data_IF_336953397898
#
_entry.id   IF_336953397898
#
_cell.length_a   1.000
_cell.length_b   1.000
_cell.length_c   1.000
_cell.angle_alpha   90.00
_cell.angle_beta   90.00
_cell.angle_gamma   90.00
#
_symmetry.space_group_name_H-M   'P 1'
#
loop_
_entity.id
_entity.type
_entity.pdbx_description
1 polymer ?
#
# COMPACT_ATOMS: atom_id res chain seq x y z
N UNK A 1 -11.46 55.33 4.37
CA UNK A 1 -10.30 54.25 4.99
C UNK A 1 -10.97 53.00 5.00
N UNK A 2 -12.07 52.46 4.48
CA UNK A 2 -12.80 51.25 4.61
C UNK A 2 -12.02 50.49 3.19
N UNK A 3 -11.99 50.85 2.21
CA UNK A 3 -11.58 50.15 0.66
C UNK A 3 -9.76 49.87 0.74
N UNK A 4 -8.76 50.68 1.88
CA UNK A 4 -7.40 50.19 1.89
C UNK A 4 -7.85 49.22 2.86
N UNK A 5 -8.65 48.58 3.83
CA UNK A 5 -8.91 47.14 4.79
C UNK A 5 -9.35 46.27 3.66
N UNK A 6 -10.07 46.65 2.87
CA UNK A 6 -11.13 45.26 2.01
C UNK A 6 -9.67 44.89 0.96
N UNK A 7 -8.78 45.45 0.28
CA UNK A 7 -7.81 45.18 -0.28
C UNK A 7 -6.76 44.29 0.07
N UNK A 8 -6.66 44.70 1.37
CA UNK A 8 -5.27 43.99 2.46
C UNK A 8 -5.76 42.78 2.44
N UNK A 9 -6.47 42.81 3.18
CA UNK A 9 -7.42 40.76 3.08
C UNK A 9 -7.54 40.48 2.01
N UNK A 10 -7.99 40.53 1.02
CA UNK A 10 -7.99 40.35 -0.51
C UNK A 10 -6.67 39.47 -0.87
N UNK A 11 -5.43 40.49 -0.80
CA UNK A 11 -4.25 40.27 -1.03
C UNK A 11 -3.68 38.98 0.07
N UNK A 12 -3.91 39.21 1.23
CA UNK A 12 -3.56 37.78 1.87
C UNK A 12 -4.58 36.36 1.94
N UNK A 13 -5.68 36.61 1.49
CA UNK A 13 -6.37 35.88 1.06
C UNK A 13 -5.68 34.94 -0.54
N UNK A 14 -5.38 35.71 -1.58
CA UNK A 14 -4.41 35.07 -2.51
C UNK A 14 -3.15 34.89 -2.24
N UNK A 15 -2.69 35.32 -1.32
CA UNK A 15 -1.10 34.68 -0.94
C UNK A 15 -1.12 33.29 -0.15
N UNK A 16 -2.46 33.42 0.65
CA UNK A 16 -2.41 32.12 1.45
C UNK A 16 -3.07 30.94 0.55
N UNK A 17 -3.60 31.54 -0.51
CA UNK A 17 -3.88 30.18 -2.17
C UNK A 17 -2.88 30.14 -2.45
N UNK A 18 -1.83 31.02 -2.80
CA UNK A 18 -0.59 30.43 -3.47
C UNK A 18 0.23 29.99 -2.60
N UNK A 19 0.49 29.83 -0.90
CA UNK A 19 1.53 29.04 -0.42
C UNK A 19 0.73 27.62 -0.61
N UNK A 20 -0.45 27.42 -0.17
CA UNK A 20 -1.05 25.99 -0.27
C UNK A 20 -1.07 25.50 -1.53
N UNK A 21 -1.37 26.08 -2.52
CA UNK A 21 -1.24 25.85 -4.03
C UNK A 21 0.38 25.26 -3.92
N UNK A 22 1.56 25.78 -3.67
CA UNK A 22 3.43 25.88 -3.69
C UNK A 22 3.41 24.54 -2.69
N UNK A 23 2.77 24.12 -1.69
CA UNK A 23 3.14 23.16 -0.58
C UNK A 23 2.24 22.14 -1.39
N UNK A 24 1.19 21.85 -2.32
CA UNK A 24 0.88 21.34 -3.10
C UNK A 24 1.59 20.27 -3.96
N UNK A 25 2.04 21.24 -4.61
CA UNK A 25 3.04 20.32 -6.03
C UNK A 25 4.41 20.28 -5.73
N UNK A 26 4.70 20.96 -4.39
CA UNK A 26 6.09 20.24 -4.04
C UNK A 26 6.28 18.89 -3.66
N UNK A 27 5.28 18.71 -2.60
CA UNK A 27 5.05 17.49 -2.11
C UNK A 27 4.51 15.76 -2.88
N UNK A 28 3.76 16.05 -3.84
CA UNK A 28 3.01 15.00 -4.56
C UNK A 28 4.24 14.80 -6.02
N UNK A 29 4.88 15.71 -6.17
CA UNK A 29 6.15 15.92 -7.09
C UNK A 29 7.57 15.23 -6.71
N UNK A 30 7.46 15.40 -4.85
CA UNK A 30 8.77 14.58 -4.51
C UNK A 30 8.18 13.18 -4.08
N UNK A 31 7.20 12.67 -4.06
CA UNK A 31 6.90 11.17 -4.23
C UNK A 31 6.88 10.23 -5.29
N UNK A 32 6.74 11.58 -6.64
CA UNK A 32 6.25 10.73 -7.89
C UNK A 32 8.07 10.63 -8.57
N UNK A 33 8.73 11.56 -8.31
CA UNK A 33 9.93 11.82 -8.46
C UNK A 33 11.27 10.70 -7.24
N UNK A 34 10.86 10.76 -6.62
CA UNK A 34 11.31 10.31 -5.20
C UNK A 34 11.76 8.02 -6.20
N UNK A 35 10.07 7.84 -6.41
CA UNK A 35 9.72 6.89 -7.20
C UNK A 35 10.24 6.77 -8.57
N UNK A 36 10.52 7.84 -9.26
CA UNK A 36 11.14 7.95 -10.60
C UNK A 36 13.08 7.96 -10.73
N UNK A 37 13.41 8.82 -9.50
CA UNK A 37 14.84 8.50 -9.30
C UNK A 37 15.44 7.52 -9.19
N UNK A 38 15.15 6.81 -8.44
CA UNK A 38 15.46 5.55 -8.00
C UNK A 38 15.07 4.38 -9.21
N UNK A 39 13.91 4.54 -9.67
CA UNK A 39 13.86 3.69 -11.38
C UNK A 39 14.99 3.88 -12.14
N UNK A 40 15.71 5.17 -12.20
CA UNK A 40 16.72 5.64 -13.04
C UNK A 40 18.18 5.80 -12.81
N UNK A 41 18.25 5.65 -11.34
CA UNK A 41 19.33 5.06 -10.69
C UNK A 41 19.75 3.63 -10.96
N UNK A 42 18.92 2.22 -10.85
CA UNK A 42 18.62 0.93 -10.80
C UNK A 42 19.41 0.63 -12.28
N UNK A 43 18.38 1.48 -13.42
CA UNK A 43 18.99 1.36 -14.85
C UNK A 43 20.01 1.19 -15.20
N UNK A 44 21.01 2.63 -14.43
CA UNK A 44 22.53 2.72 -14.78
C UNK A 44 23.53 1.96 -13.89
N UNK A 45 23.50 0.93 -13.38
CA UNK A 45 24.50 0.10 -12.28
C UNK A 45 24.19 -1.78 -12.31
N UNK A 46 23.46 -1.72 -13.96
CA UNK A 46 23.51 -3.64 -14.07
C UNK A 46 24.69 -4.08 -14.77
N UNK A 47 25.91 -4.20 -14.38
CA UNK A 47 26.72 -4.96 -14.70
C UNK A 47 27.54 -5.16 -13.76
N UNK A 48 27.95 -5.63 -12.58
CA UNK A 48 29.25 -6.68 -11.70
C UNK A 48 28.58 -7.84 -11.60
N UNK A 49 29.30 -8.43 -11.41
CA UNK A 49 29.08 -10.28 -10.55
C UNK A 49 28.93 -9.87 -9.31
N UNK A 50 28.81 -11.19 -8.97
CA UNK A 50 28.40 -11.67 -7.50
C UNK A 50 29.44 -12.16 -6.50
N UNK A 51 30.46 -11.14 -5.83
CA UNK A 51 31.46 -11.66 -5.33
C UNK A 51 30.73 -11.48 -3.86
N UNK A 52 30.50 -12.93 -3.12
CA UNK A 52 29.96 -12.77 -1.58
C UNK A 52 30.53 -12.57 -0.32
N UNK A 53 31.30 -11.32 -0.19
CA UNK A 53 31.39 -10.45 1.55
C UNK A 53 31.29 -9.67 1.78
N UNK A 54 30.31 -9.92 2.79
CA UNK A 54 29.34 -8.81 3.19
C UNK A 54 30.85 -8.01 4.04
N UNK A 55 30.58 -6.91 3.15
CA UNK A 55 31.16 -5.35 3.81
C UNK A 55 29.97 -4.31 3.69
N UNK A 56 29.46 -3.86 4.26
CA UNK A 56 28.04 -3.49 3.85
C UNK A 56 28.40 -2.09 3.55
N UNK A 57 28.25 -1.55 2.53
CA UNK A 57 28.56 -0.05 1.90
C UNK A 57 27.04 0.48 2.34
N UNK A 58 27.59 1.50 3.23
CA UNK A 58 26.98 2.43 3.79
C UNK A 58 26.48 3.46 3.14
N UNK A 59 25.77 3.46 1.95
CA UNK A 59 25.15 4.97 0.80
C UNK A 59 24.27 5.44 1.70
N UNK A 60 24.88 6.58 2.40
CA UNK A 60 24.17 7.77 3.08
C UNK A 60 23.32 8.44 2.12
N UNK A 61 21.83 7.67 1.84
CA UNK A 61 21.07 8.23 1.52
C UNK A 61 20.03 9.50 2.50
N UNK A 62 20.56 10.95 2.46
CA UNK A 62 19.85 11.48 3.28
C UNK A 62 18.61 11.94 2.71
N UNK A 63 17.24 10.78 3.71
CA UNK A 63 16.04 10.65 3.32
C UNK A 63 15.78 10.90 4.34
N UNK A 64 15.68 12.43 4.95
CA UNK A 64 14.63 12.88 6.15
C UNK A 64 13.54 12.67 6.11
N UNK A 65 13.20 11.72 5.58
CA UNK A 65 11.51 10.92 6.09
C UNK A 65 11.25 10.52 7.30
N UNK A 66 10.55 11.13 8.19
CA UNK A 66 10.17 10.76 9.34
C UNK A 66 9.03 9.42 9.17
N UNK A 67 9.31 8.83 9.71
CA UNK A 67 8.52 7.43 9.93
C UNK A 67 7.48 8.03 10.96
N UNK A 68 5.88 8.44 9.71
CA UNK A 68 4.78 9.08 10.90
C UNK A 68 4.19 8.27 10.34
N UNK A 69 2.74 8.31 11.32
CA UNK A 69 1.44 7.82 11.51
C UNK A 69 0.19 8.96 11.80
N UNK A 70 -0.36 9.59 11.48
CA UNK A 70 -1.20 10.51 11.33
C UNK A 70 -3.22 10.07 11.10
N UNK A 71 -3.79 9.79 11.83
CA UNK A 71 -4.99 9.45 12.14
C UNK A 71 -6.14 10.49 12.35
N UNK A 72 -5.37 11.59 12.38
CA UNK A 72 -6.15 13.01 12.60
C UNK A 72 -7.02 13.22 10.82
N UNK A 73 -7.98 13.50 10.81
CA UNK A 73 -8.63 14.18 9.80
C UNK A 73 -8.76 15.34 9.72
N UNK A 74 -8.22 16.12 9.20
CA UNK A 74 -8.44 18.10 9.31
C UNK A 74 -9.98 18.39 9.02
N UNK A 75 -10.44 19.05 9.44
CA UNK A 75 -11.66 19.71 8.91
C UNK A 75 -12.00 20.24 7.72
N UNK A 76 -11.05 20.59 6.84
CA UNK A 76 -11.28 20.34 5.68
C UNK A 76 -11.82 19.51 4.88
N UNK A 77 -11.06 18.55 5.35
CA UNK A 77 -11.50 16.68 4.59
C UNK A 77 -12.48 16.65 5.07
N UNK A 78 -12.89 16.50 6.38
CA UNK A 78 -13.99 16.33 6.85
C UNK A 78 -15.41 16.74 5.80
N UNK A 79 -15.11 18.27 5.65
CA UNK A 79 -16.16 18.77 4.96
C UNK A 79 -16.35 18.43 3.62
N UNK A 80 -15.19 18.08 2.95
CA UNK A 80 -15.38 17.45 1.48
C UNK A 80 -15.82 16.25 1.77
N UNK A 81 -15.92 15.28 2.41
CA UNK A 81 -16.27 13.84 2.58
C UNK A 81 -17.52 14.18 2.99
N UNK A 82 -18.19 14.94 3.69
CA UNK A 82 -19.49 15.26 3.86
C UNK A 82 -20.19 16.37 2.78
N UNK A 83 -19.77 17.13 1.86
CA UNK A 83 -20.33 17.79 0.70
C UNK A 83 -20.49 16.30 -0.63
N UNK A 84 -19.85 15.38 -0.45
CA UNK A 84 -19.66 14.68 -1.61
C UNK A 84 -20.85 13.60 -1.39
N UNK A 85 -20.95 13.34 0.03
CA UNK A 85 -22.22 12.31 0.25
C UNK A 85 -22.24 12.16 1.28
N UNK A 86 -23.39 13.58 1.70
CA UNK A 86 -23.74 13.97 2.83
C UNK A 86 -24.78 12.50 3.66
N UNK A 87 -25.12 11.50 2.95
CA UNK A 87 -26.08 10.12 3.53
C UNK A 87 -25.30 9.51 4.42
N UNK A 88 -23.68 9.17 3.75
CA UNK A 88 -22.89 8.17 3.96
C UNK A 88 -21.81 8.88 4.67
N UNK A 89 -21.91 9.89 5.18
CA UNK A 89 -20.86 11.01 6.00
C UNK A 89 -19.89 10.24 7.14
N UNK A 90 -20.91 10.25 7.94
CA UNK A 90 -20.35 8.98 9.35
C UNK A 90 -19.42 7.75 9.22
N UNK A 91 -20.34 6.90 8.14
CA UNK A 91 -19.87 5.38 7.39
C UNK A 91 -18.16 5.79 6.80
N UNK A 92 -18.41 6.86 5.98
CA UNK A 92 -17.34 7.46 5.10
C UNK A 92 -15.91 7.44 6.01
N UNK A 93 -16.36 8.29 6.63
CA UNK A 93 -15.79 9.20 8.15
C UNK A 93 -14.81 7.49 9.03
N UNK A 94 -15.99 6.83 9.35
CA UNK A 94 -15.18 5.95 10.32
C UNK A 94 -14.15 4.81 9.62
N UNK A 95 -15.05 4.49 7.96
CA UNK A 95 -14.26 3.99 7.39
C UNK A 95 -12.95 4.09 7.17
N UNK A 96 -12.91 5.61 7.09
CA UNK A 96 -11.18 6.44 6.63
C UNK A 96 -10.75 6.52 7.65
N UNK A 97 -10.77 6.67 9.02
CA UNK A 97 -10.35 6.40 10.08
C UNK A 97 -9.85 4.99 10.41
N UNK A 98 -10.30 3.92 10.24
CA UNK A 98 -10.20 2.56 10.44
C UNK A 98 -9.22 2.25 9.00
N UNK A 99 -9.44 2.96 8.18
CA UNK A 99 -8.51 2.36 7.24
C UNK A 99 -6.95 3.05 7.84
N UNK A 100 -6.78 3.82 8.09
CA UNK A 100 -5.21 4.60 8.52
C UNK A 100 -4.97 4.05 9.25
N UNK A 101 -5.76 3.61 10.88
CA UNK A 101 -5.26 2.90 12.11
C UNK A 101 -4.74 1.47 11.40
N UNK A 102 -6.09 0.99 10.89
CA UNK A 102 -5.76 -0.39 10.52
C UNK A 102 -4.77 -1.25 9.94
N UNK A 103 -4.51 0.01 8.54
CA UNK A 103 -3.64 -0.13 7.69
C UNK A 103 -1.82 0.44 8.10
N UNK A 104 -1.99 0.48 9.33
CA UNK A 104 -1.26 1.65 9.58
C UNK A 104 -0.17 2.89 8.44
N UNK A 105 -1.13 3.55 8.12
CA UNK A 105 -0.69 4.39 7.03
C UNK A 105 -0.10 5.65 7.29
N UNK A 106 1.23 5.73 6.42
CA UNK A 106 2.23 6.58 6.59
C UNK A 106 1.61 7.86 6.26
N UNK A 107 2.24 8.95 6.50
CA UNK A 107 1.80 10.18 6.32
C UNK A 107 1.75 10.77 5.35
N UNK A 108 2.91 10.07 4.35
CA UNK A 108 3.08 10.62 3.13
C UNK A 108 1.92 10.24 1.67
N UNK A 109 0.98 8.72 2.36
CA UNK A 109 0.55 8.30 1.67
C UNK A 109 -1.20 8.55 2.06
N UNK A 110 -1.02 8.99 3.39
CA UNK A 110 -2.35 9.97 3.92
C UNK A 110 -2.78 11.04 3.10
N UNK A 111 -1.43 11.83 2.66
CA UNK A 111 -1.48 13.39 2.01
C UNK A 111 -2.08 12.72 0.45
N UNK A 112 -1.44 11.72 -0.02
CA UNK A 112 -1.89 11.24 -1.12
C UNK A 112 -3.74 10.91 -1.30
N UNK A 113 -3.90 9.98 -0.41
CA UNK A 113 -5.40 10.02 -0.57
C UNK A 113 -6.26 11.76 -0.46
N UNK A 114 -5.60 12.22 0.53
CA UNK A 114 -6.43 13.63 0.72
C UNK A 114 -6.46 14.20 -0.01
N UNK A 115 -5.04 14.11 -1.02
CA UNK A 115 -5.42 15.10 -2.32
C UNK A 115 -6.09 14.18 -3.38
N UNK A 116 -6.15 13.33 -3.27
CA UNK A 116 -7.42 12.66 -4.37
C UNK A 116 -9.15 13.30 -3.76
N UNK A 117 -8.93 13.25 -2.43
CA UNK A 117 -10.14 13.99 -1.89
C UNK A 117 -10.73 15.40 -2.17
N UNK A 118 -9.61 16.06 -2.22
CA UNK A 118 -9.59 17.72 -2.81
C UNK A 118 -9.75 17.67 -3.93
N UNK A 119 -9.15 16.78 -5.07
CA UNK A 119 -9.41 17.01 -6.22
C UNK A 119 -11.50 15.91 -7.12
N UNK A 120 -12.12 15.47 -5.59
CA UNK A 120 -13.41 15.46 -5.23
C UNK A 120 -13.66 14.13 -6.14
N UNK A 121 -12.49 13.42 -6.06
CA UNK A 121 -12.84 11.29 -5.94
C UNK A 121 -13.63 11.26 -4.94
N UNK A 122 -14.16 10.14 -5.48
CA UNK A 122 -15.24 10.05 -4.29
C UNK A 122 -14.15 8.53 -3.12
N UNK A 123 -14.68 8.99 -2.13
CA UNK A 123 -13.91 8.54 -0.89
C UNK A 123 -13.53 6.67 -0.91
N UNK A 124 -15.00 6.17 -1.04
CA UNK A 124 -14.98 4.59 -1.36
C UNK A 124 -14.25 4.27 -2.81
N UNK A 125 -14.00 5.09 -3.35
CA UNK A 125 -13.69 4.60 -5.04
C UNK A 125 -11.70 4.29 -4.09
N UNK A 126 -11.28 5.71 -3.64
CA UNK A 126 -9.80 5.81 -2.96
C UNK A 126 -9.54 4.69 -1.96
N UNK A 127 -10.00 4.53 -1.20
CA UNK A 127 -10.47 3.39 0.23
C UNK A 127 -10.17 2.18 -0.92
N UNK A 128 -10.75 1.95 -1.76
CA UNK A 128 -11.17 0.75 -2.06
C UNK A 128 -9.78 0.24 -3.08
N UNK A 129 -9.06 1.29 -3.46
CA UNK A 129 -7.66 1.40 -4.75
C UNK A 129 -6.94 0.93 -3.64
N UNK A 130 -6.89 1.59 -2.42
CA UNK A 130 -5.50 2.11 -1.30
C UNK A 130 -5.82 0.46 -0.70
N UNK A 131 -6.96 -0.24 -0.27
CA UNK A 131 -6.99 -1.74 0.38
C UNK A 131 -6.31 -2.60 -0.51
N UNK A 132 -6.72 -2.48 -2.11
CA UNK A 132 -6.05 -3.65 -2.98
C UNK A 132 -4.68 -3.10 -2.97
N UNK A 133 -3.88 -2.06 -3.23
CA UNK A 133 -2.67 -2.00 -3.14
C UNK A 133 -1.79 -1.94 -1.67
N UNK A 134 -2.17 -1.98 -0.79
CA UNK A 134 -1.84 -2.48 0.69
C UNK A 134 -1.81 -3.68 0.67
N UNK A 135 -2.53 -4.85 -0.15
CA UNK A 135 -2.71 -6.12 0.27
C UNK A 135 -2.26 -6.82 -1.06
N UNK A 136 -1.61 -6.15 -1.94
CA UNK A 136 -0.77 -6.87 -3.44
C UNK A 136 0.68 -5.82 -3.02
N UNK A 137 1.13 -5.12 -1.75
CA UNK A 137 1.96 -4.05 -1.43
C UNK A 137 2.19 -3.68 -2.95
N UNK A 138 1.28 -3.39 -3.15
CA UNK A 138 1.48 -1.68 -5.16
C UNK A 138 1.96 -0.82 -4.80
N UNK A 139 2.37 -0.17 -5.84
CA UNK A 139 2.63 1.54 -5.64
C UNK A 139 2.10 2.23 -5.54
N UNK A 140 2.31 3.25 -4.40
CA UNK A 140 1.21 4.22 -4.07
C UNK A 140 0.83 4.91 -5.55
N UNK A 141 2.11 5.06 -6.52
CA UNK A 141 1.92 5.42 -8.01
C UNK A 141 0.68 4.94 -8.55
N UNK A 142 0.36 3.62 -8.57
CA UNK A 142 -1.02 3.13 -8.90
C UNK A 142 -2.63 3.67 -8.57
N UNK A 143 -2.00 4.34 -7.17
CA UNK A 143 -3.73 5.03 -6.68
C UNK A 143 -4.48 5.84 -7.67
N UNK A 144 -4.17 6.78 -8.10
CA UNK A 144 -4.71 7.53 -8.86
C UNK A 144 -5.18 6.81 -10.07
N UNK A 145 -4.23 5.91 -10.93
CA UNK A 145 -4.83 5.31 -11.67
C UNK A 145 -5.62 4.52 -11.76
N UNK A 146 -6.14 3.90 -10.49
CA UNK A 146 -7.40 2.73 -10.39
C UNK A 146 -8.42 3.41 -10.08
N UNK A 147 -8.20 4.82 -9.50
CA UNK A 147 -9.70 5.76 -9.18
C UNK A 147 -10.09 6.63 -10.47
N UNK A 148 -9.10 6.77 -11.35
CA UNK A 148 -9.48 7.07 -12.27
C UNK A 148 -10.39 5.84 -13.51
N UNK A 149 -9.76 4.86 -13.32
CA UNK A 149 -10.28 3.80 -14.16
C UNK A 149 -11.71 3.52 -13.42
N UNK A 150 -12.11 3.29 -12.25
CA UNK A 150 -13.43 3.70 -11.49
C UNK A 150 -14.39 4.65 -11.96
N UNK A 151 -13.91 5.78 -12.09
CA UNK A 151 -14.54 6.93 -12.26
C UNK A 151 -14.78 7.38 -14.15
N UNK A 152 -14.03 6.49 -14.93
CA UNK A 152 -14.38 6.10 -16.01
C UNK A 152 -15.55 5.35 -16.60
N UNK A 153 -15.82 4.17 -15.28
CA UNK A 153 -16.81 3.53 -15.41
C UNK A 153 -16.44 2.08 -15.43
N UNK A 154 -15.34 1.75 -14.80
CA UNK A 154 -15.24 0.48 -15.18
C UNK A 154 -15.24 -0.34 -14.02
N UNK A 155 -15.53 -1.61 -14.07
CA UNK A 155 -15.86 -2.36 -12.28
C UNK A 155 -14.56 -2.86 -11.89
N UNK A 156 -14.57 -3.01 -10.70
CA UNK A 156 -13.09 -3.18 -9.82
C UNK A 156 -12.67 -4.51 -9.82
N UNK A 157 -13.25 -5.43 -10.38
CA UNK A 157 -12.60 -6.81 -11.35
C UNK A 157 -11.77 -6.66 -12.19
N UNK A 158 -12.52 -5.75 -12.88
CA UNK A 158 -11.68 -5.25 -14.35
C UNK A 158 -10.63 -4.44 -14.08
N UNK A 159 -10.18 -3.92 -13.58
CA UNK A 159 -9.32 -2.61 -12.39
C UNK A 159 -8.93 -3.40 -12.08
N UNK A 160 -8.58 -4.31 -11.08
CA UNK A 160 -7.56 -5.36 -10.48
C UNK A 160 -7.01 -6.73 -11.17
N UNK A 161 -7.90 -7.09 -12.56
CA UNK A 161 -7.42 -7.77 -13.39
C UNK A 161 -6.09 -7.13 -14.06
N UNK A 162 -6.63 -5.89 -14.81
CA UNK A 162 -5.97 -4.97 -15.27
C UNK A 162 -4.15 -4.12 -14.80
N UNK A 163 -4.82 -4.26 -13.09
CA UNK A 163 -3.39 -4.23 -12.73
C UNK A 163 -2.52 -5.44 -12.35
N UNK A 164 -3.16 -6.92 -11.88
CA UNK A 164 -2.32 -8.04 -11.74
C UNK A 164 -1.61 -8.48 -13.17
N UNK A 165 -2.25 -7.68 -14.22
CA UNK A 165 -1.31 -8.59 -15.62
C UNK A 165 -0.34 -7.22 -15.33
N UNK A 166 0.04 -6.21 -15.10
CA UNK A 166 1.05 -5.72 -15.43
C UNK A 166 1.52 -5.57 -13.81
N UNK A 167 1.67 -6.44 -12.95
CA UNK A 167 1.99 -6.26 -11.62
C UNK A 167 1.95 -7.77 -11.12
N UNK A 168 2.64 -8.79 -11.85
CA UNK A 168 2.24 -10.00 -11.08
C UNK A 168 2.55 -10.40 -9.97
N UNK A 169 2.04 -11.64 -9.29
CA UNK A 169 1.99 -11.81 -7.86
C UNK A 169 3.19 -12.18 -7.49
N UNK A 170 3.78 -11.60 -5.51
CA UNK A 170 4.94 -12.04 -5.03
C UNK A 170 5.30 -13.43 -5.44
N UNK A 171 7.03 -14.02 -5.84
CA UNK A 171 7.58 -15.52 -6.41
C UNK A 171 8.22 -15.13 -5.32
N UNK A 172 8.44 -15.89 -3.89
CA UNK A 172 9.17 -15.95 -3.15
C UNK A 172 10.80 -16.33 -3.68
N UNK A 173 11.56 -15.25 -3.23
CA UNK A 173 13.33 -16.03 -3.84
C UNK A 173 13.63 -16.91 -2.97
N UNK A 174 14.35 -18.30 -4.03
CA UNK A 174 15.28 -19.01 -3.53
C UNK A 174 16.68 -18.46 -2.51
N UNK A 175 16.49 -18.77 -1.42
CA UNK A 175 17.50 -18.27 -0.52
C UNK A 175 18.67 -19.26 -0.18
N UNK A 176 19.99 -19.42 -0.08
CA UNK A 176 21.31 -20.52 0.41
C UNK A 176 21.02 -20.31 1.56
N UNK A 177 20.79 -21.76 1.94
CA UNK A 177 20.48 -22.14 3.69
C UNK A 177 21.92 -21.62 4.54
N UNK A 178 23.09 -21.27 4.23
CA UNK A 178 23.96 -20.50 4.89
C UNK A 178 23.77 -19.26 5.02
N UNK A 179 22.90 -18.30 4.02
CA UNK A 179 22.77 -17.60 3.93
C UNK A 179 21.30 -16.71 4.53
N UNK A 180 20.46 -17.82 4.51
CA UNK A 180 19.06 -17.57 5.46
C UNK A 180 20.29 -17.52 7.12
N UNK A 181 20.62 -18.33 7.41
CA UNK A 181 21.36 -18.33 8.67
C UNK A 181 21.57 -17.52 9.02
N UNK A 182 23.12 -16.90 8.13
CA UNK A 182 23.42 -15.50 8.48
C UNK A 182 22.45 -14.34 8.82
N UNK A 183 21.56 -14.38 8.20
CA UNK A 183 20.50 -13.64 7.91
C UNK A 183 19.56 -13.37 9.52
N UNK A 184 19.28 -14.60 9.66
CA UNK A 184 18.27 -14.64 10.97
C UNK A 184 19.21 -14.50 12.02
N UNK A 185 20.55 -14.72 12.08
CA UNK A 185 21.54 -13.95 13.33
C UNK A 185 21.37 -12.48 13.37
N UNK A 186 21.28 -12.12 12.35
CA UNK A 186 21.54 -10.80 12.82
C UNK A 186 20.29 -10.07 13.91
N UNK A 187 20.26 -9.14 14.66
CA UNK A 187 19.73 -8.45 15.31
C UNK A 187 18.57 -7.71 14.73
N UNK A 188 17.24 -8.18 15.16
CA UNK A 188 16.05 -7.13 14.81
C UNK A 188 15.41 -8.26 13.51
N UNK A 189 16.07 -9.41 13.04
CA UNK A 189 15.46 -9.96 11.94
C UNK A 189 14.86 -11.18 12.03
N UNK A 190 14.01 -11.45 11.86
CA UNK A 190 13.11 -12.70 11.67
C UNK A 190 12.57 -13.03 10.34
N UNK A 191 11.91 -14.28 10.37
CA UNK A 191 11.26 -14.53 9.10
C UNK A 191 10.62 -14.00 8.43
N UNK A 192 9.65 -13.07 9.26
CA UNK A 192 8.71 -11.78 7.96
C UNK A 192 9.25 -10.99 7.75
N UNK A 193 10.14 -10.61 8.33
CA UNK A 193 11.63 -9.26 7.55
C UNK A 193 12.21 -9.80 6.08
N UNK A 194 12.35 -11.19 6.41
CA UNK A 194 13.14 -11.91 5.35
C UNK A 194 11.62 -11.67 4.00
N UNK A 195 11.04 -12.03 4.48
CA UNK A 195 9.66 -12.23 3.65
C UNK A 195 9.19 -10.93 3.07
N UNK A 196 9.43 -10.05 4.06
CA UNK A 196 8.74 -8.21 3.47
C UNK A 196 9.90 -7.67 2.33
N UNK A 197 11.09 -7.94 3.12
CA UNK A 197 12.02 -7.78 2.23
C UNK A 197 12.43 -7.71 0.76
N UNK A 198 11.93 -9.40 0.84
CA UNK A 198 11.50 -9.80 -0.44
C UNK A 198 10.53 -9.92 -1.35
N UNK A 199 9.35 -9.24 -1.13
CA UNK A 199 8.69 -8.78 -1.75
C UNK A 199 8.67 -7.09 -2.01
N UNK A 200 9.45 -6.33 -1.20
CA UNK A 200 9.76 -4.79 -1.16
C UNK A 200 10.81 -5.02 -2.32
N UNK A 201 11.78 -6.10 -2.31
CA UNK A 201 12.39 -6.09 -3.25
C UNK A 201 11.80 -6.42 -4.96
N UNK A 202 11.05 -7.32 -4.76
CA UNK A 202 10.52 -7.79 -6.08
C UNK A 202 9.47 -6.88 -6.89
N UNK A 203 8.69 -6.02 -5.87
CA UNK A 203 8.30 -4.55 -6.68
C UNK A 203 8.91 -3.72 -6.72
N UNK A 204 9.58 -3.17 -5.69
CA UNK A 204 10.55 -1.89 -6.16
C UNK A 204 11.48 -1.88 -7.09
N UNK A 205 11.95 -3.28 -7.54
CA UNK A 205 13.17 -3.56 -7.85
C UNK A 205 14.46 -3.19 -7.52
N UNK A 206 14.44 -3.26 -6.24
CA UNK A 206 15.20 -2.96 -5.32
C UNK A 206 16.07 -4.63 -5.13
N UNK A 207 17.38 -3.77 -4.91
CA UNK A 207 18.18 -5.20 -4.11
C UNK A 207 18.26 -5.50 -2.83
N UNK A 208 17.77 -6.79 -2.75
CA UNK A 208 17.55 -7.28 -1.39
C UNK A 208 18.25 -6.68 -0.30
N UNK A 209 19.40 -6.89 -0.09
CA UNK A 209 20.76 -6.55 0.68
C UNK A 209 20.02 -5.04 1.10
N UNK A 210 20.29 -4.33 -0.02
CA UNK A 210 20.24 -3.63 0.80
C UNK A 210 18.13 -2.57 0.98
N UNK A 211 17.11 -3.36 0.85
CA UNK A 211 16.24 -3.57 1.91
C UNK A 211 16.59 -3.99 3.10
N UNK A 212 17.61 -4.87 3.81
CA UNK A 212 17.42 -5.47 4.68
C UNK A 212 18.02 -4.86 5.69
N UNK A 213 19.44 -4.18 5.15
CA UNK A 213 20.13 -3.02 5.87
C UNK A 213 19.63 -2.23 6.36
N UNK A 214 18.72 -1.55 5.84
CA UNK A 214 17.56 -0.35 6.01
C UNK A 214 17.00 -1.46 7.59
N UNK A 215 16.75 -2.59 7.43
CA UNK A 215 15.72 -3.17 8.41
C UNK A 215 16.54 -2.64 9.72
N UNK A 216 18.36 -3.35 9.05
CA UNK A 216 19.52 -3.53 10.35
C UNK A 216 19.80 -1.96 10.92
N UNK A 217 19.18 -1.32 10.45
CA UNK A 217 19.90 0.33 10.71
C UNK A 217 18.75 0.72 11.83
N UNK A 218 17.88 -0.16 11.75
CA UNK A 218 16.25 0.15 12.78
C UNK A 218 15.63 0.94 12.19
N UNK A 219 15.46 0.77 10.93
CA UNK A 219 14.20 1.49 10.40
C UNK A 219 12.70 0.79 10.63
N UNK A 220 11.60 1.37 10.43
CA UNK A 220 10.74 0.39 10.39
C UNK A 220 9.97 0.02 9.41
N UNK A 221 9.34 -1.11 8.90
CA UNK A 221 9.15 -2.08 8.03
C UNK A 221 8.17 -0.73 7.38
N UNK A 222 7.23 0.19 7.73
CA UNK A 222 5.80 1.12 7.11
C UNK A 222 6.99 2.18 6.51
N UNK A 223 7.91 2.75 7.11
CA UNK A 223 8.92 3.59 6.74
C UNK A 223 9.89 3.14 4.89
N UNK A 224 10.85 2.07 5.70
CA UNK A 224 11.00 1.73 4.25
C UNK A 224 10.10 1.47 3.21
N UNK A 225 9.10 0.67 3.44
CA UNK A 225 7.75 0.74 2.31
C UNK A 225 7.56 2.08 1.65
N UNK A 226 7.52 3.32 2.40
CA UNK A 226 7.34 4.49 2.42
C UNK A 226 8.32 5.30 1.03
N UNK A 227 9.84 4.71 1.93
CA UNK A 227 10.77 5.41 1.07
C UNK A 227 10.82 4.62 -0.18
N UNK A 228 10.15 3.30 -0.94
CA UNK A 228 10.21 2.78 -2.03
C UNK A 228 8.40 2.99 -3.01
N UNK A 229 7.68 4.11 -2.10
CA UNK A 229 6.06 3.97 -2.64
C UNK A 229 5.34 2.65 -2.61
N UNK A 230 5.87 2.13 -2.05
CA UNK A 230 4.58 0.66 -1.66
C UNK A 230 4.22 1.17 -0.32
N UNK A 231 2.58 0.81 -1.13
CA UNK A 231 1.38 1.61 -0.30
C UNK A 231 0.93 0.70 1.26
N UNK A 232 1.73 -1.02 1.40
CA UNK A 232 1.80 -1.40 2.46
C UNK A 232 2.13 -0.86 3.88
N UNK A 233 1.54 -0.56 4.44
CA UNK A 233 2.16 -0.20 6.01
C UNK A 233 2.28 -0.67 7.25
N UNK A 234 1.70 -2.23 7.20
CA UNK A 234 1.86 -3.23 7.86
C UNK A 234 3.17 -4.06 8.51
N UNK A 235 3.69 -3.71 9.75
CA UNK A 235 5.18 -3.89 10.04
C UNK A 235 5.36 -5.52 10.01
N UNK A 236 4.57 -6.52 10.12
CA UNK A 236 4.50 -7.96 10.14
C UNK A 236 3.61 -8.57 8.86
N UNK A 237 3.96 -9.89 8.08
CA UNK A 237 3.28 -10.44 6.79
C UNK A 237 1.97 -10.93 7.53
N UNK A 238 0.88 -11.10 6.80
CA UNK A 238 -0.15 -11.62 7.56
C UNK A 238 0.46 -13.41 7.13
N UNK A 239 -0.03 -13.97 8.90
CA UNK A 239 0.79 -15.37 8.69
C UNK A 239 -0.70 -16.25 8.60
N UNK A 240 -0.93 -17.34 7.73
CA UNK A 240 -1.66 -18.45 7.68
C UNK A 240 -1.00 -19.28 8.75
N UNK A 241 -1.58 -19.83 9.78
CA UNK A 241 -1.41 -21.09 10.40
C UNK A 241 -2.37 -21.66 10.08
N UNK A 242 -1.92 -22.91 9.62
CA UNK A 242 -2.82 -24.13 9.18
C UNK A 242 -2.28 -25.39 9.86
N UNK A 243 -2.61 -26.05 10.33
CA UNK A 243 -2.34 -27.98 10.61
C UNK A 243 -2.65 -28.61 9.18
N UNK A 244 -2.10 -30.08 8.85
CA UNK A 244 -2.18 -30.67 8.10
C UNK A 244 -3.66 -31.23 7.59
N UNK A 245 -4.51 -31.54 9.14
CA UNK A 245 -5.64 -31.75 9.49
C UNK A 245 -6.86 -30.65 9.00
N UNK A 246 -6.80 -29.35 9.35
CA UNK A 246 -7.41 -28.34 9.25
C UNK A 246 -7.60 -28.41 7.33
N UNK A 247 -6.17 -28.33 7.11
CA UNK A 247 -6.11 -28.12 5.40
C UNK A 247 -6.91 -29.17 4.74
N UNK A 248 -6.70 -30.46 5.44
CA UNK A 248 -7.33 -31.96 4.73
C UNK A 248 -9.06 -32.18 5.20
N UNK A 249 -9.21 -31.23 5.94
CA UNK A 249 -11.03 -30.78 6.02
C UNK A 249 -11.61 -29.75 5.20
N UNK A 250 -10.86 -28.79 4.63
CA UNK A 250 -11.16 -27.88 3.98
C UNK A 250 -11.42 -28.20 2.28
N UNK A 251 -10.04 -29.08 2.36
CA UNK A 251 -10.42 -29.51 0.76
C UNK A 251 -10.97 -30.90 0.38
N UNK A 252 -11.39 -31.76 1.16
CA UNK A 252 -12.60 -32.36 1.63
C UNK A 252 -14.06 -31.78 1.39
N UNK A 253 -14.27 -30.60 2.17
CA UNK A 253 -15.42 -30.18 1.77
C UNK A 253 -15.67 -29.11 1.18
N UNK A 254 -14.99 -28.72 0.38
CA UNK A 254 -14.69 -27.82 -0.32
C UNK A 254 -14.65 -28.38 -1.69
N UNK A 255 -13.92 -29.57 -2.11
CA UNK A 255 -13.67 -30.37 -3.01
C UNK A 255 -13.16 -29.36 -3.60
N UNK A 256 -12.18 -28.82 -3.50
CA UNK A 256 -10.94 -28.08 -4.13
C UNK A 256 -9.14 -28.68 -3.76
N UNK A 257 -8.50 -27.62 -4.74
CA UNK A 257 -7.13 -28.61 -4.13
C UNK A 257 -6.44 -28.18 -3.57
N UNK A 258 -5.59 -28.48 -2.50
CA UNK A 258 -4.65 -27.52 -1.36
C UNK A 258 -4.19 -26.35 -1.74
N UNK A 259 -3.97 -25.97 -3.09
CA UNK A 259 -3.64 -25.23 -3.28
C UNK A 259 -4.48 -23.66 -3.15
N UNK A 260 -5.54 -23.89 -3.91
CA UNK A 260 -6.85 -23.16 -4.05
C UNK A 260 -7.67 -23.15 -1.94
N UNK A 261 -7.78 -24.26 -1.62
CA UNK A 261 -7.90 -23.75 -0.21
C UNK A 261 -6.94 -22.94 0.52
N UNK A 262 -5.35 -23.14 0.16
CA UNK A 262 -4.37 -22.08 0.98
C UNK A 262 -4.37 -20.59 0.37
N UNK A 263 -4.71 -20.31 -1.15
CA UNK A 263 -5.48 -19.36 -1.83
C UNK A 263 -6.33 -18.35 -0.94
N UNK A 264 -7.72 -19.65 -0.93
CA UNK A 264 -9.35 -19.11 0.07
C UNK A 264 -8.85 -18.24 1.12
N UNK A 265 -7.72 -19.01 2.04
CA UNK A 265 -7.90 -18.96 3.58
C UNK A 265 -6.81 -17.37 3.30
N UNK A 266 -5.75 -17.28 2.35
CA UNK A 266 -5.04 -16.12 2.64
C UNK A 266 -5.80 -15.15 2.26
N UNK A 267 -7.12 -15.28 1.05
CA UNK A 267 -7.68 -13.89 0.91
C UNK A 267 -8.77 -13.87 2.06
N UNK A 268 -9.27 -14.68 2.77
CA UNK A 268 -10.05 -14.59 3.80
C UNK A 268 -9.57 -13.88 4.67
N UNK A 269 -8.44 -13.93 5.24
CA UNK A 269 -7.15 -13.34 6.01
C UNK A 269 -7.11 -12.12 5.51
N UNK A 270 -6.83 -11.52 4.79
CA UNK A 270 -6.16 -10.23 3.81
C UNK A 270 -7.78 -9.70 4.58
N UNK A 271 -9.27 -9.84 3.87
CA UNK A 271 -10.60 -9.24 3.71
C UNK A 271 -10.70 -9.22 4.94
N UNK A 272 -10.49 -10.16 5.98
CA UNK A 272 -11.28 -10.24 7.28
C UNK A 272 -12.20 -10.48 7.28
N UNK A 273 -12.61 -11.81 6.15
CA UNK A 273 -13.86 -12.66 5.64
C UNK A 273 -13.53 -14.29 6.47
N UNK A 274 -14.84 -14.80 6.46
CA UNK A 274 -14.95 -16.18 6.49
C UNK A 274 -14.12 -17.04 5.75
N UNK A 275 -13.21 -18.16 6.10
CA UNK A 275 -12.87 -19.23 4.79
C UNK A 275 -14.06 -19.59 4.26
N UNK A 276 -15.41 -20.16 5.01
CA UNK A 276 -16.11 -20.68 4.24
C UNK A 276 -16.77 -20.36 3.60
N UNK A 277 -17.18 -18.54 3.40
CA UNK A 277 -17.64 -17.79 2.20
C UNK A 277 -16.66 -17.77 1.24
N UNK A 278 -15.30 -17.38 1.67
CA UNK A 278 -14.43 -17.56 0.44
C UNK A 278 -14.23 -18.77 -0.64
N UNK A 279 -14.30 -19.81 0.14
CA UNK A 279 -14.24 -21.39 -0.78
C UNK A 279 -15.74 -21.34 -1.31
N UNK A 280 -16.32 -20.68 -0.73
CA UNK A 280 -17.99 -21.00 -1.80
C UNK A 280 -17.44 -20.29 -2.85
N UNK A 281 -17.19 -19.16 -2.96
CA UNK A 281 -16.75 -17.78 -4.03
C UNK A 281 -16.03 -18.61 -5.04
N UNK A 282 -15.04 -19.30 -4.61
CA UNK A 282 -13.95 -20.07 -5.35
C UNK A 282 -14.58 -20.97 -5.72
N UNK A 283 -15.13 -22.20 -5.41
CA UNK A 283 -16.08 -23.32 -5.93
C UNK A 283 -17.31 -22.71 -6.67
N UNK A 284 -18.03 -21.42 -6.97
CA UNK A 284 -18.56 -20.87 -7.82
C UNK A 284 -17.72 -20.19 -8.86
N UNK A 285 -16.65 -20.20 -9.21
CA UNK A 285 -15.71 -19.84 -10.27
C UNK A 285 -15.41 -18.67 -10.04
N UNK A 286 -15.43 -18.12 -8.76
CA UNK A 286 -15.16 -16.19 -8.82
C UNK A 286 -13.74 -16.44 -8.76
N UNK A 287 -13.12 -15.13 -9.87
CA UNK A 287 -11.71 -15.12 -9.68
C UNK A 287 -11.48 -14.24 -8.42
N UNK A 288 -10.04 -14.12 -8.28
CA UNK A 288 -9.39 -13.43 -6.34
C UNK A 288 -10.40 -11.86 -6.71
N UNK A 289 -9.83 -10.85 -8.27
CA UNK A 289 -10.63 -10.26 -8.34
C UNK A 289 -11.84 -9.92 -8.08
N UNK A 290 -12.74 -10.94 -8.65
CA UNK A 290 -14.08 -10.37 -8.21
C UNK A 290 -14.21 -10.67 -7.10
N UNK A 291 -13.74 -11.82 -5.73
CA UNK A 291 -13.75 -11.68 -4.79
C UNK A 291 -13.35 -10.50 -4.07
N UNK A 292 -11.97 -9.61 -4.19
CA UNK A 292 -11.56 -8.61 -3.58
C UNK A 292 -12.60 -7.26 -3.71
N UNK A 293 -12.61 -7.44 -5.38
CA UNK A 293 -13.87 -6.25 -5.72
C UNK A 293 -15.12 -6.35 -4.80
N UNK A 294 -15.75 -7.57 -4.28
CA UNK A 294 -17.03 -7.90 -3.88
C UNK A 294 -16.91 -7.19 -2.63
N UNK A 295 -16.10 -7.88 -1.94
CA UNK A 295 -15.35 -7.76 -0.35
C UNK A 295 -15.06 -6.29 0.00
N UNK A 296 -14.30 -5.14 -1.17
CA UNK A 296 -14.37 -3.88 -0.77
C UNK A 296 -15.56 -2.86 -1.05
N UNK A 297 -16.40 -2.90 -1.98
CA UNK A 297 -17.80 -2.87 -2.45
C UNK A 297 -18.66 -2.78 -1.08
N UNK A 298 -18.83 -3.94 -0.77
CA UNK A 298 -19.73 -4.22 0.42
C UNK A 298 -19.33 -3.50 1.44
N UNK A 299 -17.39 -3.28 1.88
CA UNK A 299 -17.27 -2.74 3.07
C UNK A 299 -17.08 -1.04 2.80
N UNK A 300 -17.04 -0.72 1.18
CA UNK A 300 -16.92 1.00 1.57
C UNK A 300 -18.19 1.86 0.78
N UNK A 301 -19.03 1.20 -0.11
CA UNK A 301 -20.05 1.24 -0.70
C UNK A 301 -21.86 1.26 0.78
#
# INVERSE_FOLDING_TARGET
MSKVKAVRILVIAIAAVFIIQAGYTGYSKLGIYLAQKQAAEVAGESSQEENNNFTAPAAKADNQLKDGTDTEISQEILELIKASDPAGYEKNKENYINLLKNLNVHTIFKNEIERLIKEGCKLPDILTAYSYLNDSYGSIGNLEKLVKAKESGEGWADIFKAYNKSNPGFKPKSFDSKYLEELLNLSGIDEDSIMIADRVSQNAKADFKDVISKKTEGLSWRLIKAQYGIANGQEKSPRLSLTREQLTKYTKQAGLSEEEVVKALTIAQKLGKSADNILKSIKQGLSEEEIYASAYEEKYY
#
